data_IF_360019807212
#
_entry.id   IF_360019807212
#
_cell.length_a   1.000
_cell.length_b   1.000
_cell.length_c   1.000
_cell.angle_alpha   90.00
_cell.angle_beta   90.00
_cell.angle_gamma   90.00
#
_symmetry.space_group_name_H-M   'P 1'
#
loop_
_entity.id
_entity.type
_entity.pdbx_description
1 polymer ?
#
# COMPACT_ATOMS: atom_id res chain seq x y z
N UNK A 1 -58.90 -33.58 36.65
CA UNK A 1 -58.58 -33.35 34.71
C UNK A 1 -57.88 -32.08 34.73
N UNK A 2 -56.29 -32.36 34.75
CA UNK A 2 -55.67 -31.56 33.42
C UNK A 2 -56.17 -30.64 33.03
N UNK A 3 -54.99 -29.48 33.50
CA UNK A 3 -54.16 -28.93 32.16
C UNK A 3 -53.14 -28.67 32.74
N UNK A 4 -51.73 -29.68 32.41
CA UNK A 4 -50.35 -29.29 32.41
C UNK A 4 -49.76 -28.61 31.38
N UNK A 5 -49.37 -27.26 31.66
CA UNK A 5 -48.64 -26.92 30.66
C UNK A 5 -47.33 -26.84 30.60
N UNK A 6 -47.36 -27.48 29.32
CA UNK A 6 -45.79 -27.86 28.83
C UNK A 6 -45.77 -26.53 27.68
N UNK A 7 -44.32 -25.79 27.76
CA UNK A 7 -44.00 -24.88 26.87
C UNK A 7 -43.25 -25.21 26.62
N UNK A 8 -43.11 -26.05 25.57
CA UNK A 8 -41.70 -26.22 24.87
C UNK A 8 -40.75 -25.57 24.50
N UNK A 9 -39.79 -25.27 25.39
CA UNK A 9 -38.39 -24.32 24.50
C UNK A 9 -37.63 -25.00 23.92
N UNK A 10 -37.92 -25.05 22.52
CA UNK A 10 -37.07 -25.17 21.36
C UNK A 10 -36.05 -24.13 21.16
N UNK A 11 -34.99 -24.00 21.96
CA UNK A 11 -34.15 -22.99 21.85
C UNK A 11 -32.96 -23.36 20.40
N UNK A 12 -33.46 -22.88 19.54
CA UNK A 12 -33.15 -22.85 17.97
C UNK A 12 -31.43 -22.04 17.84
N UNK A 13 -30.34 -22.55 18.82
CA UNK A 13 -28.92 -22.29 18.32
C UNK A 13 -29.04 -21.97 17.16
N UNK A 14 -29.07 -20.80 16.22
CA UNK A 14 -28.99 -20.71 14.93
C UNK A 14 -27.49 -20.26 15.42
N UNK A 15 -26.39 -20.86 15.22
CA UNK A 15 -24.70 -20.66 14.97
C UNK A 15 -24.62 -19.77 13.57
N UNK A 16 -25.25 -18.65 13.62
CA UNK A 16 -24.41 -17.10 12.66
C UNK A 16 -23.06 -17.81 12.33
N UNK A 17 -23.28 -19.37 11.05
CA UNK A 17 -22.04 -19.22 10.42
C UNK A 17 -22.34 -18.10 8.96
N UNK A 18 -22.21 -16.62 9.22
CA UNK A 18 -21.40 -16.44 8.12
C UNK A 18 -20.46 -16.98 7.18
N UNK A 19 -20.86 -17.92 6.75
CA UNK A 19 -20.01 -18.30 5.50
C UNK A 19 -19.97 -17.04 4.47
N UNK A 20 -18.99 -16.17 4.71
CA UNK A 20 -18.51 -15.36 3.98
C UNK A 20 -18.69 -16.28 2.22
N UNK A 21 -19.58 -15.89 1.71
CA UNK A 21 -19.54 -16.78 0.07
C UNK A 21 -18.38 -16.40 -0.75
N UNK A 22 -17.18 -17.06 -0.91
CA UNK A 22 -16.42 -16.84 -1.69
C UNK A 22 -16.23 -15.88 -2.68
N UNK A 23 -15.71 -14.56 -2.24
CA UNK A 23 -15.65 -13.75 -3.61
C UNK A 23 -15.31 -14.48 -5.14
N UNK A 24 -16.50 -14.00 -6.17
CA UNK A 24 -16.05 -14.37 -7.13
C UNK A 24 -16.17 -13.32 -7.99
N UNK A 25 -14.89 -13.08 -9.12
CA UNK A 25 -14.88 -12.61 -9.83
C UNK A 25 -16.22 -13.07 -11.37
N UNK A 26 -16.11 -12.08 -12.29
CA UNK A 26 -17.22 -12.01 -13.24
C UNK A 26 -16.46 -10.93 -14.22
N UNK A 27 -17.27 -11.27 -15.27
CA UNK A 27 -16.85 -9.86 -16.75
C UNK A 27 -17.70 -9.01 -16.71
N UNK A 28 -17.30 -7.46 -17.17
CA UNK A 28 -18.48 -6.61 -16.76
C UNK A 28 -17.57 -5.89 -18.02
N UNK A 29 -18.16 -5.18 -19.36
CA UNK A 29 -17.53 -4.47 -20.17
C UNK A 29 -18.18 -3.42 -20.45
N UNK A 30 -17.61 -2.64 -20.55
CA UNK A 30 -17.91 -0.83 -20.69
C UNK A 30 -18.62 -0.53 -21.89
N UNK A 31 -19.81 -0.20 -22.03
CA UNK A 31 -20.55 0.23 -22.58
C UNK A 31 -20.12 1.57 -23.35
N UNK A 32 -18.98 2.25 -23.44
CA UNK A 32 -18.71 3.23 -23.62
C UNK A 32 -17.26 2.71 -24.35
N UNK A 33 -17.02 1.98 -24.68
CA UNK A 33 -15.43 0.94 -25.32
C UNK A 33 -15.76 0.07 -25.92
N UNK A 34 -14.59 -0.80 -26.08
CA UNK A 34 -14.49 -2.02 -26.70
C UNK A 34 -13.91 -3.06 -25.36
N UNK A 35 -14.16 -2.26 -24.15
CA UNK A 35 -12.53 -3.29 -23.27
C UNK A 35 -13.85 -4.10 -22.23
N UNK A 36 -13.34 -5.10 -21.72
CA UNK A 36 -14.07 -5.49 -20.66
C UNK A 36 -12.79 -5.62 -19.46
N UNK A 37 -13.46 -5.84 -18.22
CA UNK A 37 -12.81 -5.47 -16.95
C UNK A 37 -13.34 -7.24 -16.04
N UNK A 38 -12.29 -7.28 -15.46
CA UNK A 38 -12.37 -7.93 -14.07
C UNK A 38 -13.14 -7.53 -12.94
N UNK A 39 -14.12 -7.66 -12.87
CA UNK A 39 -15.08 -7.29 -12.14
C UNK A 39 -15.91 -8.23 -10.44
N UNK A 40 -15.15 -8.11 -9.23
CA UNK A 40 -14.79 -6.52 -9.06
C UNK A 40 -13.00 -6.53 -8.83
N UNK A 41 -12.47 -5.50 -8.68
CA UNK A 41 -11.04 -6.17 -8.65
C UNK A 41 -10.16 -7.19 -7.71
N UNK A 42 -9.16 -7.25 -7.79
CA UNK A 42 -8.31 -8.13 -6.92
C UNK A 42 -8.85 -8.30 -5.99
N UNK A 43 -9.48 -9.20 -5.15
CA UNK A 43 -9.13 -9.48 -3.70
C UNK A 43 -10.09 -7.94 -2.90
N UNK A 44 -10.77 -7.66 -3.90
CA UNK A 44 -11.64 -5.92 -3.73
C UNK A 44 -12.03 -5.85 -2.10
N UNK A 45 -12.99 -7.58 -1.32
CA UNK A 45 -13.65 -7.80 -0.30
C UNK A 45 -12.98 -7.92 0.84
N UNK A 46 -11.30 -8.08 0.84
CA UNK A 46 -10.36 -8.89 1.40
C UNK A 46 -9.59 -7.92 2.26
N UNK A 47 -9.83 -6.93 3.27
CA UNK A 47 -9.27 -5.60 3.61
C UNK A 47 -7.78 -5.85 4.31
N UNK A 48 -8.01 -7.39 4.71
CA UNK A 48 -6.72 -7.70 5.31
C UNK A 48 -5.32 -8.38 4.44
N UNK A 49 -5.54 -7.98 3.16
CA UNK A 49 -4.49 -8.18 2.37
C UNK A 49 -3.98 -6.96 1.81
N UNK A 50 -2.85 -7.06 1.92
CA UNK A 50 -1.75 -5.79 1.42
C UNK A 50 -2.09 -5.28 -0.12
N UNK A 51 -2.61 -5.80 -1.01
CA UNK A 51 -2.02 -5.89 -2.75
C UNK A 51 -1.17 -6.07 -3.31
N UNK A 52 -1.06 -6.06 -4.80
CA UNK A 52 0.35 -6.24 -5.01
C UNK A 52 1.32 -5.11 -5.68
N UNK A 53 2.80 -5.58 -5.76
CA UNK A 53 3.83 -4.76 -6.62
C UNK A 53 3.40 -4.55 -7.88
N UNK A 54 3.87 -3.24 -8.53
CA UNK A 54 3.31 -3.42 -10.07
C UNK A 54 3.69 -4.35 -10.88
N UNK A 55 5.28 -5.61 -10.59
CA UNK A 55 5.45 -6.40 -11.40
C UNK A 55 4.60 -7.62 -10.89
N UNK A 56 4.13 -7.90 -9.91
CA UNK A 56 2.82 -8.33 -9.65
C UNK A 56 1.81 -8.39 -9.80
N UNK A 57 1.24 -7.37 -10.40
CA UNK A 57 0.22 -7.21 -10.71
C UNK A 57 -0.05 -7.33 -12.19
N UNK A 58 0.92 -6.90 -12.81
CA UNK A 58 0.85 -7.18 -14.67
C UNK A 58 1.05 -8.63 -14.84
N UNK A 59 1.98 -9.64 -13.50
CA UNK A 59 2.00 -10.97 -13.51
C UNK A 59 0.75 -11.04 -13.46
N UNK A 60 -0.11 -11.37 -11.99
CA UNK A 60 -1.85 -11.47 -12.14
C UNK A 60 -2.21 -11.21 -13.68
N UNK A 61 -2.37 -10.14 -13.89
CA UNK A 61 -3.19 -10.30 -15.17
C UNK A 61 -2.95 -11.20 -16.58
N UNK A 62 -1.31 -11.13 -16.55
CA UNK A 62 -1.27 -12.09 -17.84
C UNK A 62 -1.34 -13.29 -17.44
N UNK A 63 -1.35 -13.95 -16.17
CA UNK A 63 -1.69 -15.50 -15.93
C UNK A 63 -3.69 -15.94 -15.32
N UNK A 64 -3.97 -14.40 -15.84
CA UNK A 64 -5.75 -14.49 -15.55
C UNK A 64 -6.03 -14.90 -16.47
N UNK A 65 -6.73 -16.07 -15.60
CA UNK A 65 -7.89 -16.72 -16.95
C UNK A 65 -9.38 -16.81 -16.01
N UNK A 66 -10.06 -15.83 -16.56
CA UNK A 66 -11.69 -15.78 -16.04
C UNK A 66 -12.74 -15.57 -17.15
N UNK A 67 -13.48 -16.17 -16.90
CA UNK A 67 -14.62 -16.67 -17.96
C UNK A 67 -14.31 -17.50 -19.53
N UNK A 68 -12.95 -18.39 -19.29
CA UNK A 68 -12.66 -18.67 -20.65
C UNK A 68 -11.46 -17.81 -21.45
N UNK A 69 -10.97 -16.56 -20.94
CA UNK A 69 -10.23 -15.65 -21.36
C UNK A 69 -9.10 -15.72 -21.01
N UNK A 70 -8.11 -15.74 -21.52
CA UNK A 70 -6.76 -15.42 -21.12
C UNK A 70 -5.73 -14.55 -21.97
N UNK A 71 -6.25 -13.37 -21.73
CA UNK A 71 -5.82 -12.68 -23.23
C UNK A 71 -5.81 -11.07 -22.20
N UNK A 72 -5.94 -10.98 -20.49
CA UNK A 72 -5.87 -10.49 -19.50
C UNK A 72 -4.88 -9.70 -19.44
N UNK A 73 -4.57 -8.57 -19.46
CA UNK A 73 -3.71 -7.42 -19.22
C UNK A 73 -3.89 -6.12 -18.26
N UNK A 74 -2.91 -5.78 -17.41
CA UNK A 74 -2.87 -4.43 -16.44
C UNK A 74 -3.01 -3.07 -17.63
N UNK A 75 -4.58 -2.68 -17.39
CA UNK A 75 -4.75 -1.55 -18.20
C UNK A 75 -3.90 -0.02 -18.42
N UNK A 76 -4.02 0.50 -19.02
CA UNK A 76 -2.86 1.71 -19.07
C UNK A 76 -3.85 3.21 -18.48
N UNK A 77 -3.34 3.87 -17.71
CA UNK A 77 -3.84 5.19 -17.01
C UNK A 77 -4.96 5.66 -17.88
N UNK A 78 -4.94 5.60 -19.26
CA UNK A 78 -5.85 6.33 -19.84
C UNK A 78 -7.45 5.45 -19.87
N UNK A 79 -7.27 4.25 -20.21
CA UNK A 79 -8.16 3.11 -19.77
C UNK A 79 -8.69 3.16 -18.70
N UNK A 80 -7.77 3.12 -17.49
CA UNK A 80 -8.34 3.04 -15.53
C UNK A 80 -8.90 4.62 -15.84
N UNK A 81 -8.75 5.89 -16.45
CA UNK A 81 -9.30 7.20 -15.93
C UNK A 81 -10.82 6.91 -16.77
N UNK A 82 -10.80 6.23 -17.86
CA UNK A 82 -12.52 5.69 -18.19
C UNK A 82 -13.15 5.07 -17.14
N UNK A 83 -12.85 4.73 -16.29
CA UNK A 83 -13.35 3.78 -14.99
C UNK A 83 -14.09 5.15 -13.83
N UNK A 84 -13.34 6.27 -14.10
CA UNK A 84 -13.56 7.74 -13.32
C UNK A 84 -14.68 8.48 -13.45
N UNK A 85 -15.53 8.48 -12.16
CA UNK A 85 -17.08 9.04 -12.40
C UNK A 85 -16.91 9.66 -11.01
N UNK A 86 -17.75 11.08 -11.28
CA UNK A 86 -17.84 12.16 -9.95
C UNK A 86 -16.68 13.22 -10.32
N UNK A 87 -15.80 12.89 -11.00
CA UNK A 87 -14.49 14.20 -10.78
C UNK A 87 -14.43 14.54 -12.38
N UNK A 88 -15.09 15.59 -12.56
CA UNK A 88 -14.75 16.20 -14.14
C UNK A 88 -13.09 16.38 -14.07
N UNK A 89 -12.64 16.98 -13.81
CA UNK A 89 -10.94 17.07 -13.60
C UNK A 89 -10.34 16.21 -14.03
N UNK A 90 -10.94 14.89 -13.26
CA UNK A 90 -9.93 13.90 -13.72
C UNK A 90 -10.95 12.31 -14.75
N UNK A 91 -11.67 12.81 -15.27
CA UNK A 91 -12.38 12.11 -16.09
C UNK A 91 -12.07 12.33 -17.52
N UNK A 92 -12.01 11.46 -18.32
CA UNK A 92 -11.81 11.44 -19.64
C UNK A 92 -11.95 13.03 -20.35
N UNK A 93 -11.31 14.02 -20.77
CA UNK A 93 -10.79 14.67 -21.38
C UNK A 93 -11.12 15.98 -20.48
N UNK A 94 -10.78 15.90 -18.92
CA UNK A 94 -10.76 17.34 -18.32
C UNK A 94 -9.86 17.50 -18.66
N UNK A 95 -9.43 18.49 -17.25
CA UNK A 95 -8.32 19.60 -17.07
C UNK A 95 -7.24 18.87 -17.00
N UNK A 96 -7.28 17.28 -16.29
CA UNK A 96 -5.90 17.07 -15.60
C UNK A 96 -5.46 15.90 -17.28
N UNK A 97 -3.84 16.35 -17.35
CA UNK A 97 -3.39 16.22 -18.60
C UNK A 97 -3.02 15.03 -18.67
N UNK A 98 -2.72 14.30 -17.71
CA UNK A 98 -1.59 13.26 -17.13
C UNK A 98 -2.27 11.75 -18.32
N UNK A 99 -1.01 11.49 -18.75
CA UNK A 99 -1.94 10.01 -19.87
C UNK A 99 -0.59 9.05 -20.36
N UNK A 100 -0.60 8.41 -21.27
CA UNK A 100 0.50 7.76 -21.39
C UNK A 100 1.14 8.55 -22.21
N UNK A 101 2.39 8.29 -21.49
CA UNK A 101 3.47 8.98 -22.03
C UNK A 101 3.42 10.58 -21.38
N UNK A 102 2.74 10.87 -20.14
CA UNK A 102 2.79 11.90 -19.62
C UNK A 102 4.13 11.82 -18.40
N UNK A 103 4.69 12.98 -17.90
CA UNK A 103 5.54 13.18 -17.31
C UNK A 103 5.23 13.39 -15.65
N UNK A 104 6.09 12.99 -14.93
CA UNK A 104 5.91 12.59 -13.54
C UNK A 104 5.65 14.31 -12.76
N UNK A 105 6.10 15.26 -13.20
CA UNK A 105 6.81 16.94 -12.77
C UNK A 105 5.71 17.76 -13.29
N UNK A 106 4.38 16.95 -14.09
CA UNK A 106 3.47 18.30 -15.28
C UNK A 106 3.03 19.37 -14.41
N UNK A 107 3.08 20.86 -14.91
CA UNK A 107 2.49 21.77 -13.50
C UNK A 107 0.97 21.70 -13.64
N UNK A 108 0.33 20.85 -14.63
CA UNK A 108 -1.23 20.32 -14.25
C UNK A 108 -1.32 19.37 -13.16
N UNK A 109 -0.22 19.17 -12.40
CA UNK A 109 -0.68 17.99 -11.58
C UNK A 109 -1.53 18.44 -10.50
N UNK A 110 -1.82 19.57 -10.31
CA UNK A 110 -2.35 19.84 -9.21
C UNK A 110 -4.29 19.76 -9.61
N UNK A 111 -4.59 19.76 -10.85
CA UNK A 111 -6.11 19.13 -11.66
C UNK A 111 -6.02 17.47 -11.22
N UNK A 112 -4.74 16.56 -11.36
CA UNK A 112 -4.92 15.00 -11.25
C UNK A 112 -4.75 14.74 -9.56
N UNK A 113 -4.96 15.52 -8.67
CA UNK A 113 -4.86 15.52 -7.11
C UNK A 113 -6.15 15.11 -6.76
N UNK A 114 -7.54 14.91 -7.60
CA UNK A 114 -8.57 14.21 -7.26
C UNK A 114 -9.14 15.49 -6.16
N UNK A 115 -10.58 14.99 -6.15
CA UNK A 115 -11.47 15.67 -5.06
C UNK A 115 -11.23 14.76 -3.88
N UNK A 116 -12.65 15.04 -2.47
CA UNK A 116 -12.82 14.90 -1.33
C UNK A 116 -12.61 13.56 -1.53
N UNK A 117 -12.19 12.42 -0.51
CA UNK A 117 -12.81 11.35 -0.48
C UNK A 117 -13.86 10.68 0.02
N UNK A 118 -14.16 9.45 -1.18
CA UNK A 118 -15.96 9.10 -0.76
C UNK A 118 -16.73 10.03 -1.53
N UNK A 119 -16.71 10.67 -2.27
CA UNK A 119 -17.71 11.50 -2.94
C UNK A 119 -18.31 11.09 -4.27
N UNK A 120 -17.63 10.48 -4.75
CA UNK A 120 -18.18 9.62 -5.96
C UNK A 120 -19.25 8.76 -6.20
N UNK A 121 -19.92 8.53 -7.30
CA UNK A 121 -21.29 7.84 -7.41
C UNK A 121 -21.27 6.07 -6.86
N UNK A 122 -20.16 5.74 -7.56
CA UNK A 122 -20.07 4.24 -7.10
C UNK A 122 -20.19 3.80 -5.97
N UNK A 123 -20.25 2.64 -5.72
CA UNK A 123 -20.07 1.96 -4.25
C UNK A 123 -19.61 2.36 -3.20
N UNK A 124 -20.18 2.99 -1.81
CA UNK A 124 -19.55 3.67 -0.69
C UNK A 124 -19.22 4.77 -1.19
N UNK A 125 -19.13 5.63 -1.89
CA UNK A 125 -19.11 7.10 -2.70
C UNK A 125 -17.41 6.49 -3.44
N UNK A 126 -17.32 5.28 -3.71
CA UNK A 126 -15.98 5.56 -4.58
C UNK A 126 -15.97 6.17 -6.18
N UNK A 127 -15.08 6.51 -6.61
CA UNK A 127 -15.42 7.65 -8.21
C UNK A 127 -15.10 6.61 -9.18
N UNK A 128 -15.78 5.42 -8.95
CA UNK A 128 -15.97 4.29 -9.77
C UNK A 128 -17.49 4.27 -10.90
N UNK A 129 -17.25 4.18 -12.22
CA UNK A 129 -18.44 3.77 -12.73
C UNK A 129 -19.53 3.30 -12.11
N UNK A 130 -20.98 3.32 -12.23
CA UNK A 130 -22.25 2.25 -11.18
C UNK A 130 -22.25 1.19 -11.72
N UNK A 131 -21.47 0.98 -12.59
CA UNK A 131 -21.98 -0.30 -13.45
C UNK A 131 -20.90 -1.11 -13.47
N UNK A 132 -19.37 -0.80 -12.57
CA UNK A 132 -18.68 -1.79 -11.64
C UNK A 132 -18.97 -1.73 -10.40
N UNK A 133 -18.73 -3.16 -10.06
CA UNK A 133 -18.93 -3.35 -8.46
C UNK A 133 -17.16 -3.18 -8.08
N UNK A 134 -16.80 -3.11 -6.93
CA UNK A 134 -15.47 -2.93 -6.04
C UNK A 134 -15.89 -2.15 -4.76
N UNK A 135 -14.51 -2.07 -4.22
CA UNK A 135 -13.92 -1.33 -3.33
C UNK A 135 -12.86 -0.01 -3.55
N UNK A 136 -12.74 0.79 -2.98
CA UNK A 136 -12.08 2.33 -2.66
C UNK A 136 -11.32 2.53 -1.60
N UNK A 137 -11.63 1.53 -0.30
CA UNK A 137 -11.83 1.82 0.96
C UNK A 137 -10.51 0.91 1.42
N UNK A 138 -10.12 0.07 0.82
CA UNK A 138 -8.57 -1.21 1.42
C UNK A 138 -7.48 -0.41 1.76
N UNK A 139 -7.21 0.14 2.94
CA UNK A 139 -6.09 0.73 3.44
C UNK A 139 -4.64 0.37 2.97
N UNK A 140 -3.88 1.33 2.16
CA UNK A 140 -2.53 1.04 1.85
C UNK A 140 -1.74 1.10 3.47
N UNK A 141 -1.47 -0.90 4.09
CA UNK A 141 -0.74 -0.76 5.18
C UNK A 141 0.61 -0.15 5.63
N UNK A 142 1.67 0.47 4.93
CA UNK A 142 2.15 1.46 4.87
C UNK A 142 1.86 2.74 5.56
N UNK A 143 0.88 2.89 4.76
CA UNK A 143 0.18 4.90 4.96
C UNK A 143 -0.75 4.73 6.37
N UNK A 144 -1.71 3.83 6.52
CA UNK A 144 -2.58 3.32 7.46
C UNK A 144 -4.01 4.48 7.65
N UNK A 145 -3.80 6.21 6.96
CA UNK A 145 -4.84 6.70 6.51
C UNK A 145 -5.07 6.62 4.86
N UNK A 146 -4.23 6.28 4.21
CA UNK A 146 -4.56 6.48 2.44
C UNK A 146 -5.30 4.83 2.09
N UNK A 147 -5.97 5.15 0.80
CA UNK A 147 -6.16 3.61 0.38
C UNK A 147 -5.38 3.45 -1.06
N UNK A 148 -5.11 2.04 -0.67
CA UNK A 148 -4.80 1.29 -2.18
C UNK A 148 -5.34 1.82 -3.43
N UNK A 149 -4.05 2.54 -4.29
CA UNK A 149 -4.30 3.06 -5.55
C UNK A 149 -4.35 2.03 -6.41
N UNK A 150 -5.13 2.23 -7.45
CA UNK A 150 -5.16 1.34 -8.42
C UNK A 150 -4.00 0.99 -9.81
N UNK A 151 -3.49 -0.24 -9.80
CA UNK A 151 -1.88 -0.14 -10.80
C UNK A 151 -2.70 0.28 -12.54
N UNK A 152 -1.40 1.31 -13.26
CA UNK A 152 -1.84 1.04 -14.53
C UNK A 152 -0.42 0.43 -15.31
N UNK A 153 -0.23 0.27 -16.62
CA UNK A 153 0.93 -0.77 -17.12
C UNK A 153 1.57 0.72 -17.38
N UNK A 154 1.65 1.92 -17.65
CA UNK A 154 2.55 2.86 -17.93
C UNK A 154 3.32 3.49 -16.72
N UNK A 155 4.49 4.20 -17.78
CA UNK A 155 5.42 4.77 -16.78
C UNK A 155 5.81 5.94 -17.21
N UNK A 156 5.60 7.13 -16.48
CA UNK A 156 6.38 8.21 -16.73
C UNK A 156 7.33 8.90 -17.68
N UNK A 157 7.31 9.31 -18.58
CA UNK A 157 8.43 9.52 -19.81
C UNK A 157 9.81 10.13 -19.33
N UNK A 158 9.73 10.92 -18.52
CA UNK A 158 10.85 11.70 -17.95
C UNK A 158 11.84 10.94 -16.77
N UNK A 159 11.00 10.07 -16.17
CA UNK A 159 11.34 9.38 -14.84
C UNK A 159 11.10 7.87 -14.75
N UNK A 160 11.40 7.04 -16.25
CA UNK A 160 10.41 5.60 -16.17
C UNK A 160 10.94 4.69 -15.35
N UNK A 161 12.01 4.63 -14.59
CA UNK A 161 12.84 3.66 -13.65
C UNK A 161 12.43 4.28 -12.46
N UNK A 162 11.38 2.94 -11.48
CA UNK A 162 11.31 3.16 -11.02
C UNK A 162 9.85 3.44 -10.27
N UNK A 163 9.21 3.89 -11.20
CA UNK A 163 8.08 4.65 -11.38
C UNK A 163 6.72 4.15 -11.96
N UNK A 164 5.44 4.08 -11.62
CA UNK A 164 4.00 3.21 -12.33
C UNK A 164 3.20 4.01 -12.45
N UNK A 165 2.20 4.66 -13.35
CA UNK A 165 1.09 4.87 -13.45
C UNK A 165 -0.07 4.51 -12.62
N UNK A 166 -0.81 5.30 -11.95
CA UNK A 166 -2.11 4.85 -11.21
C UNK A 166 -3.05 5.75 -11.17
N UNK A 167 -4.53 5.18 -10.65
CA UNK A 167 -5.61 5.98 -10.65
C UNK A 167 -6.00 5.54 -8.92
N UNK A 168 -6.34 6.50 -8.24
CA UNK A 168 -7.04 6.08 -6.90
C UNK A 168 -8.28 6.44 -6.65
N UNK A 169 -9.56 5.95 -6.45
CA UNK A 169 -10.95 5.77 -6.90
C UNK A 169 -11.46 6.04 -5.40
N UNK A 170 -10.98 6.61 -4.70
CA UNK A 170 -11.66 6.88 -3.36
C UNK A 170 -11.43 8.45 -3.08
N UNK A 171 -10.84 9.24 -4.06
CA UNK A 171 -10.85 10.37 -4.34
C UNK A 171 -10.73 10.46 -5.91
N UNK A 172 -10.90 9.88 -7.06
CA UNK A 172 -10.58 10.13 -8.37
C UNK A 172 -8.99 10.80 -8.56
N UNK A 173 -8.12 10.61 -7.53
CA UNK A 173 -7.08 10.87 -8.30
C UNK A 173 -6.39 10.36 -9.26
N UNK A 174 -5.66 10.93 -10.08
CA UNK A 174 -4.55 9.70 -10.71
C UNK A 174 -2.76 10.21 -11.18
N UNK A 175 -1.98 9.61 -10.68
CA UNK A 175 -0.61 10.04 -11.17
C UNK A 175 0.14 8.99 -11.14
N UNK A 176 1.75 9.23 -10.93
CA UNK A 176 3.19 8.08 -10.75
C UNK A 176 3.52 8.17 -8.99
N UNK A 177 3.24 6.62 -8.96
CA UNK A 177 3.91 5.84 -7.72
C UNK A 177 5.14 5.57 -7.85
N UNK A 178 5.66 4.26 -6.72
CA UNK A 178 7.20 3.85 -6.82
C UNK A 178 6.49 2.21 -7.39
N UNK A 179 6.67 1.85 -8.13
CA UNK A 179 6.79 0.57 -8.45
C UNK A 179 6.84 -0.72 -7.55
N UNK A 180 7.52 -0.19 -6.32
CA UNK A 180 7.43 -1.18 -5.37
C UNK A 180 6.63 -1.00 -3.93
N UNK A 181 5.76 0.00 -4.39
CA UNK A 181 4.09 0.27 -3.30
C UNK A 181 3.54 -0.82 -3.93
N UNK A 182 2.86 -1.29 -2.73
CA UNK A 182 1.27 -2.13 -3.26
C UNK A 182 -0.04 -1.20 -3.39
N UNK A 183 -0.92 -1.59 -4.31
CA UNK A 183 -2.24 -0.92 -5.09
C UNK A 183 -2.74 -2.43 -5.62
N UNK A 184 -4.15 -2.03 -5.68
CA UNK A 184 -5.08 -2.89 -6.14
C UNK A 184 -4.94 -3.04 -7.74
N UNK A 185 -5.49 -4.13 -8.21
CA UNK A 185 -5.22 -4.72 -9.21
C UNK A 185 -6.64 -4.90 -9.92
N UNK A 186 -7.21 -4.44 -11.61
CA UNK A 186 -8.24 -4.38 -11.87
C UNK A 186 -7.64 -5.01 -13.44
N UNK A 187 -7.64 -6.20 -13.84
CA UNK A 187 -7.55 -6.78 -15.23
C UNK A 187 -8.64 -6.13 -16.30
N UNK A 188 -7.97 -5.53 -17.45
CA UNK A 188 -8.53 -5.63 -18.78
C UNK A 188 -8.46 -6.35 -19.69
N UNK A 189 -9.06 -6.31 -21.02
CA UNK A 189 -9.31 -6.99 -22.24
C UNK A 189 -9.80 -6.23 -23.18
N UNK A 190 -9.75 -6.90 -24.39
CA UNK A 190 -9.93 -6.12 -25.48
C UNK A 190 -11.40 -6.94 -25.98
N UNK A 191 -12.29 -6.87 -26.67
CA UNK A 191 -13.50 -7.81 -26.77
C UNK A 191 -15.09 -7.29 -26.23
N UNK A 192 -15.76 -7.35 -26.68
CA UNK A 192 -17.35 -6.96 -26.34
C UNK A 192 -18.10 -8.30 -26.42
N UNK A 193 -17.78 -9.24 -26.00
CA UNK A 193 -18.40 -10.63 -25.91
C UNK A 193 -18.80 -10.76 -24.61
N UNK A 194 -19.77 -10.55 -24.02
CA UNK A 194 -20.18 -10.96 -22.71
C UNK A 194 -20.44 -12.48 -22.54
N UNK A 195 -19.54 -13.51 -22.55
CA UNK A 195 -20.52 -14.80 -21.88
C UNK A 195 -20.89 -14.39 -20.71
N UNK A 196 -21.75 -14.59 -20.52
CA UNK A 196 -22.88 -14.24 -19.58
C UNK A 196 -22.52 -15.13 -18.43
N UNK A 197 -22.12 -14.56 -17.24
CA UNK A 197 -22.13 -15.06 -15.97
C UNK A 197 -21.40 -16.16 -15.30
N UNK A 198 -20.13 -16.58 -15.76
CA UNK A 198 -18.91 -17.17 -15.53
C UNK A 198 -18.33 -17.21 -14.10
N UNK A 199 -19.17 -16.93 -12.82
CA UNK A 199 -18.79 -16.62 -11.79
C UNK A 199 -17.71 -17.38 -11.27
N UNK A 200 -16.25 -17.19 -11.55
CA UNK A 200 -15.28 -18.18 -10.98
C UNK A 200 -14.83 -17.83 -8.93
N UNK A 201 -14.53 -18.53 -8.74
CA UNK A 201 -14.13 -18.53 -7.49
C UNK A 201 -12.74 -17.69 -7.28
N UNK A 202 -12.41 -16.94 -6.43
CA UNK A 202 -10.86 -15.88 -6.74
C UNK A 202 -9.82 -17.09 -6.86
N UNK A 203 -8.95 -16.90 -7.65
CA UNK A 203 -7.64 -17.98 -7.75
C UNK A 203 -6.72 -17.27 -6.46
N UNK A 204 -6.32 -18.14 -5.73
CA UNK A 204 -5.10 -18.06 -4.69
C UNK A 204 -3.93 -17.80 -5.63
N UNK A 205 -3.62 -16.46 -6.31
CA UNK A 205 -2.74 -15.83 -6.75
C UNK A 205 -1.48 -16.15 -5.77
N UNK A 206 -0.69 -17.22 -6.48
CA UNK A 206 0.49 -16.95 -6.10
C UNK A 206 1.36 -16.96 -7.07
N UNK A 207 2.52 -15.67 -7.11
CA UNK A 207 3.40 -15.58 -8.07
C UNK A 207 4.28 -16.92 -8.66
N UNK A 208 4.11 -17.45 -9.77
CA UNK A 208 4.90 -18.82 -10.10
C UNK A 208 6.26 -19.01 -9.71
N UNK A 209 6.76 -17.38 -10.24
CA UNK A 209 8.02 -17.16 -9.87
C UNK A 209 7.87 -15.78 -8.73
N UNK A 210 8.92 -15.93 -7.91
CA UNK A 210 8.96 -14.33 -7.85
C UNK A 210 9.75 -13.82 -9.30
N UNK A 211 8.53 -13.35 -9.55
CA UNK A 211 8.95 -12.33 -10.76
C UNK A 211 10.14 -11.51 -9.80
N UNK A 212 11.36 -12.03 -10.70
CA UNK A 212 12.71 -11.44 -9.52
C UNK A 212 12.08 -9.98 -9.91
N UNK A 213 12.11 -9.47 -8.26
CA UNK A 213 12.00 -7.68 -8.50
C UNK A 213 13.63 -7.65 -8.85
N UNK A 214 14.04 -7.58 -9.61
CA UNK A 214 14.99 -7.08 -10.54
C UNK A 214 16.15 -6.63 -8.74
N UNK A 215 17.14 -7.91 -8.30
CA UNK A 215 17.14 -7.85 -6.61
C UNK A 215 17.35 -5.89 -6.38
N UNK A 216 16.72 -5.83 -5.61
CA UNK A 216 16.65 -4.00 -5.67
C UNK A 216 17.79 -4.29 -5.30
N UNK A 217 17.62 -2.55 -5.15
CA UNK A 217 19.38 -1.74 -4.69
C UNK A 217 18.43 -2.39 -2.76
N UNK A 218 17.81 -2.22 -2.23
CA UNK A 218 17.56 -2.93 -1.48
C UNK A 218 17.67 -4.85 -0.60
N UNK A 219 17.74 -5.18 -1.83
CA UNK A 219 18.38 -6.94 -1.54
C UNK A 219 19.50 -6.69 -1.66
N UNK A 220 20.50 -6.17 -2.17
CA UNK A 220 22.03 -5.67 -2.03
C UNK A 220 22.61 -5.21 -1.04
N UNK A 221 21.69 -3.90 -0.54
CA UNK A 221 22.35 -2.90 0.67
C UNK A 221 22.33 -3.76 1.50
N UNK A 222 23.36 -3.14 2.84
CA UNK A 222 24.19 -3.04 3.79
C UNK A 222 22.77 -3.15 4.59
N UNK A 223 22.29 -3.67 5.77
CA UNK A 223 21.22 -3.50 6.44
C UNK A 223 21.71 -3.56 8.02
N UNK A 224 21.00 -2.97 8.76
CA UNK A 224 20.83 -2.51 10.34
C UNK A 224 20.10 -3.11 11.08
N UNK A 225 20.18 -4.34 11.60
CA UNK A 225 19.38 -5.13 12.81
C UNK A 225 18.89 -4.27 13.89
N UNK A 226 17.65 -3.66 13.85
CA UNK A 226 17.73 -3.13 15.53
C UNK A 226 17.31 -3.97 16.21
N UNK A 227 17.39 -3.91 17.26
CA UNK A 227 16.95 -4.81 18.62
C UNK A 227 16.51 -3.87 19.78
N UNK A 228 15.14 -3.40 19.27
CA UNK A 228 14.38 -2.57 19.96
C UNK A 228 13.62 -2.46 21.19
N UNK A 229 14.08 -2.06 22.62
CA UNK A 229 13.87 -2.40 23.69
C UNK A 229 12.97 -1.19 24.16
N UNK A 230 12.27 -0.81 24.84
CA UNK A 230 11.49 -0.08 25.62
C UNK A 230 11.56 -0.32 27.30
N UNK A 231 11.28 0.77 28.17
CA UNK A 231 11.90 0.74 29.18
C UNK A 231 10.25 0.54 29.81
N UNK A 232 10.83 0.04 31.59
CA UNK A 232 9.99 -1.07 32.01
C UNK A 232 8.26 -0.46 32.21
N UNK A 233 7.56 0.86 31.61
CA UNK A 233 6.04 0.66 31.54
C UNK A 233 6.15 1.79 30.49
N UNK A 234 5.50 1.15 29.70
CA UNK A 234 5.14 2.14 28.20
C UNK A 234 3.61 3.11 29.11
N UNK A 235 3.75 4.50 28.93
CA UNK A 235 3.21 4.98 29.16
C UNK A 235 1.40 5.44 28.54
N UNK A 236 1.52 5.24 27.48
CA UNK A 236 0.70 5.00 26.41
C UNK A 236 0.59 3.43 25.48
N UNK A 237 -0.48 2.92 25.26
CA UNK A 237 -0.45 1.74 24.57
C UNK A 237 0.14 2.06 22.76
N UNK A 238 0.89 1.39 22.18
CA UNK A 238 1.78 1.04 21.34
C UNK A 238 0.65 0.95 20.10
N UNK A 239 0.63 2.44 19.11
CA UNK A 239 0.22 2.37 17.87
C UNK A 239 0.82 1.95 16.58
N UNK A 240 1.95 2.40 16.83
CA UNK A 240 2.68 2.54 15.74
C UNK A 240 4.31 2.97 16.22
N UNK A 241 5.50 1.71 15.52
CA UNK A 241 7.05 2.02 15.32
C UNK A 241 7.43 2.21 14.03
N UNK A 242 8.06 3.42 13.89
CA UNK A 242 8.91 3.18 12.40
C UNK A 242 10.25 3.59 13.15
N UNK A 243 11.35 3.54 11.81
CA UNK A 243 12.80 3.73 11.89
C UNK A 243 13.37 3.83 10.29
N UNK A 244 13.89 4.67 9.96
CA UNK A 244 14.46 5.15 8.97
C UNK A 244 15.96 6.10 9.10
N UNK A 245 16.35 5.76 7.90
CA UNK A 245 17.71 6.79 7.74
C UNK A 245 17.51 8.20 7.14
N UNK A 246 18.21 8.75 7.86
CA UNK A 246 18.36 10.44 7.58
C UNK A 246 19.77 10.92 7.02
N UNK A 247 19.99 11.43 5.97
CA UNK A 247 21.64 11.86 6.07
C UNK A 247 21.86 12.82 6.98
N UNK A 248 23.07 12.77 7.37
CA UNK A 248 23.92 13.32 8.22
C UNK A 248 24.02 14.74 8.18
N UNK A 249 24.47 15.39 6.82
CA UNK A 249 24.70 17.05 6.40
C UNK A 249 23.23 17.25 6.71
N UNK A 250 22.28 16.91 6.29
CA UNK A 250 20.92 17.66 6.91
C UNK A 250 20.20 17.08 8.39
N UNK A 251 21.10 16.56 9.16
CA UNK A 251 20.30 15.73 10.45
C UNK A 251 20.01 17.32 11.12
N UNK A 252 18.68 17.08 11.64
CA UNK A 252 18.02 18.01 12.96
C UNK A 252 17.61 17.08 13.75
N UNK A 253 17.10 17.54 14.64
CA UNK A 253 16.90 16.28 15.73
C UNK A 253 15.42 17.36 16.43
N UNK A 254 13.93 16.49 16.43
CA UNK A 254 13.61 15.34 15.28
C UNK A 254 14.04 15.83 13.63
N UNK A 255 14.31 14.59 13.07
CA UNK A 255 14.58 15.40 11.48
C UNK A 255 13.12 15.79 10.74
N UNK A 256 13.54 16.86 9.90
CA UNK A 256 12.47 17.41 8.89
C UNK A 256 12.41 16.53 7.80
N UNK A 257 11.81 16.71 7.13
CA UNK A 257 11.12 16.19 6.01
C UNK A 257 11.42 14.35 5.75
N UNK A 258 10.88 13.86 4.23
CA UNK A 258 10.60 12.59 4.26
C UNK A 258 12.11 11.90 4.74
N UNK A 259 12.01 10.37 4.99
CA UNK A 259 13.37 9.71 5.40
C UNK A 259 14.24 9.59 3.72
N UNK A 260 15.39 9.86 4.53
CA UNK A 260 16.17 9.29 3.04
C UNK A 260 16.50 7.73 2.62
N UNK A 261 16.10 7.32 4.00
CA UNK A 261 16.15 5.29 3.46
C UNK A 261 15.54 4.55 4.32
N UNK A 262 15.53 3.46 4.15
CA UNK A 262 14.55 2.49 4.90
C UNK A 262 13.77 2.37 4.06
N UNK A 263 12.46 1.33 4.12
CA UNK A 263 11.35 1.21 3.25
C UNK A 263 9.93 1.32 4.35
N UNK A 264 8.75 1.10 3.78
CA UNK A 264 7.47 1.01 4.19
C UNK A 264 7.49 0.07 5.37
N UNK A 265 8.56 -1.01 4.92
CA UNK A 265 8.19 -2.30 5.89
C UNK A 265 8.80 -1.58 7.27
N UNK A 266 9.86 -0.74 7.38
CA UNK A 266 9.60 -0.38 8.20
C UNK A 266 8.86 0.89 9.51
N UNK A 267 7.80 0.11 8.78
CA UNK A 267 6.66 1.15 9.45
C UNK A 267 5.77 -0.48 9.76
N UNK A 268 5.42 -0.12 11.43
CA UNK A 268 5.04 -1.30 11.76
C UNK A 268 3.88 -0.79 12.67
N UNK A 269 2.57 -1.22 12.43
CA UNK A 269 1.13 -1.09 13.21
C UNK A 269 1.14 -1.72 14.49
N UNK A 270 0.44 -1.26 15.23
CA UNK A 270 0.25 -2.15 16.59
C UNK A 270 1.29 -2.97 16.80
N UNK A 271 2.42 -2.39 17.19
CA UNK A 271 3.53 -2.99 17.28
C UNK A 271 3.78 -4.19 18.96
N UNK A 272 3.61 -5.22 19.10
CA UNK A 272 3.71 -5.71 20.40
C UNK A 272 5.03 -5.38 20.89
N UNK A 273 5.12 -4.72 21.79
CA UNK A 273 6.74 -4.46 21.91
C UNK A 273 6.25 -4.10 23.86
N UNK A 274 6.81 -4.44 24.70
CA UNK A 274 6.95 -3.88 26.25
C UNK A 274 8.43 -4.37 26.93
N UNK A 275 8.46 -4.08 28.27
CA UNK A 275 9.54 -4.53 28.93
C UNK A 275 10.16 -6.30 28.52
N UNK A 276 9.66 -7.14 28.60
CA UNK A 276 9.66 -8.44 28.09
C UNK A 276 9.59 -8.89 27.02
N UNK A 277 9.61 -7.74 25.89
CA UNK A 277 8.94 -8.00 24.80
C UNK A 277 9.76 -6.56 23.80
N UNK A 278 11.51 -7.35 23.41
CA UNK A 278 12.14 -6.54 22.40
C UNK A 278 11.25 -6.62 20.79
N UNK A 279 11.15 -5.64 20.14
CA UNK A 279 10.85 -6.12 18.84
C UNK A 279 12.09 -5.34 17.82
N UNK A 280 12.49 -6.58 17.08
CA UNK A 280 13.29 -6.83 16.03
C UNK A 280 13.07 -6.27 14.60
N UNK A 281 14.05 -5.46 14.26
CA UNK A 281 12.98 -4.97 12.54
C UNK A 281 15.06 -4.62 11.88
N UNK A 282 14.38 -4.72 10.68
CA UNK A 282 16.10 -4.88 9.55
C UNK A 282 16.04 -3.23 8.95
N UNK A 283 16.82 -2.41 8.89
CA UNK A 283 16.25 -1.42 8.07
C UNK A 283 17.43 -1.58 7.09
N UNK A 284 17.14 -1.67 5.46
CA UNK A 284 18.14 -2.21 4.54
C UNK A 284 18.38 -0.17 3.90
N UNK A 285 19.74 -0.37 3.85
CA UNK A 285 20.88 1.10 2.99
C UNK A 285 20.37 1.58 1.80
N UNK A 286 18.96 1.63 1.37
CA UNK A 286 18.59 2.17 1.00
C UNK A 286 17.30 3.36 0.67
N UNK A 287 17.54 3.79 -0.18
CA UNK A 287 16.35 5.02 -0.02
C UNK A 287 15.14 4.53 -0.05
N UNK A 288 13.83 5.25 0.78
CA UNK A 288 13.15 4.48 1.07
C UNK A 288 11.70 4.08 -0.29
N UNK A 289 12.06 4.75 -1.81
CA UNK A 289 11.55 4.19 -2.57
C UNK A 289 12.12 2.91 -3.15
N UNK A 290 13.41 2.47 -2.45
CA UNK A 290 14.36 1.43 -3.59
C UNK A 290 14.76 1.74 -4.58
N UNK A 291 14.67 2.55 -4.79
CA UNK A 291 15.39 3.69 -6.44
C UNK A 291 17.07 3.10 -5.94
N UNK A 292 17.70 2.79 -5.13
CA UNK A 292 19.32 3.08 -4.72
C UNK A 292 19.61 2.48 -3.51
N UNK A 293 20.91 2.05 -3.57
CA UNK A 293 21.58 2.06 -1.99
C UNK A 293 22.09 3.44 -1.85
N UNK A 294 22.16 3.73 -0.45
CA UNK A 294 22.78 4.87 0.64
C UNK A 294 23.95 4.53 0.67
N UNK A 295 24.53 5.75 0.12
CA UNK A 295 25.87 6.01 0.04
C UNK A 295 26.41 7.39 1.52
N UNK A 296 27.27 7.32 1.62
CA UNK A 296 27.55 8.12 2.65
C UNK A 296 27.25 8.19 4.57
N UNK A 297 27.27 9.16 4.45
CA UNK A 297 26.98 9.02 6.39
C UNK A 297 25.69 9.42 6.67
N UNK A 298 25.13 8.33 7.32
CA UNK A 298 23.44 8.74 7.75
C UNK A 298 23.11 8.26 9.37
N UNK A 299 22.16 8.87 10.09
CA UNK A 299 21.91 8.33 11.25
C UNK A 299 20.97 7.91 11.50
N UNK A 300 20.72 7.07 11.97
CA UNK A 300 18.79 6.04 11.95
C UNK A 300 18.34 6.68 13.44
N UNK A 301 16.96 7.34 12.82
CA UNK A 301 16.01 7.74 13.89
C UNK A 301 14.82 6.88 14.13
N UNK A 302 14.09 6.67 15.42
CA UNK A 302 13.10 5.87 15.66
C UNK A 302 12.04 5.86 16.52
N UNK A 303 11.26 5.88 16.05
CA UNK A 303 9.64 6.92 16.68
C UNK A 303 8.48 5.60 17.24
N UNK A 304 8.29 5.64 18.41
CA UNK A 304 7.17 4.52 18.68
C UNK A 304 5.81 5.44 19.52
N UNK A 305 4.99 5.50 18.60
CA UNK A 305 3.38 6.91 18.21
C UNK A 305 2.87 6.24 19.15
N UNK A 306 2.39 6.54 19.65
CA UNK A 306 0.64 6.15 20.95
C UNK A 306 -0.65 6.58 19.98
N UNK A 307 -0.68 7.96 19.68
CA UNK A 307 -2.07 8.64 18.66
C UNK A 307 -2.03 8.24 17.40
N UNK A 308 -3.46 7.76 16.92
CA UNK A 308 -3.06 7.95 15.42
C UNK A 308 -3.29 8.85 14.24
N UNK A 309 -2.68 10.16 15.03
CA UNK A 309 -2.95 11.29 13.87
C UNK A 309 -1.79 11.59 13.40
N UNK A 310 -1.87 12.35 12.06
CA UNK A 310 -0.94 12.72 11.38
C UNK A 310 -1.12 14.30 10.80
N UNK A 311 -0.08 15.19 10.94
CA UNK A 311 1.30 14.49 10.90
C UNK A 311 1.89 14.03 12.16
N UNK A 312 2.75 13.18 12.31
CA UNK A 312 3.14 12.65 13.80
C UNK A 312 4.06 13.62 14.46
N UNK A 313 3.32 14.56 15.36
CA UNK A 313 4.26 15.35 16.52
C UNK A 313 4.62 14.49 17.29
N UNK A 314 5.50 13.98 17.78
CA UNK A 314 5.26 13.21 18.77
C UNK A 314 5.13 13.88 20.06
N UNK A 315 4.17 13.57 20.70
CA UNK A 315 3.73 13.80 21.99
C UNK A 315 3.77 13.25 23.46
N UNK A 316 3.36 13.58 24.31
CA UNK A 316 3.81 13.19 25.65
C UNK A 316 2.90 11.21 25.60
N UNK A 317 3.98 10.79 25.98
CA UNK A 317 3.00 8.99 25.59
C UNK A 317 4.03 8.69 24.79
N UNK A 318 4.99 9.39 23.78
CA UNK A 318 5.06 8.72 22.59
C UNK A 318 7.00 8.57 23.14
N UNK A 319 7.90 7.56 22.36
CA UNK A 319 9.21 7.32 22.71
C UNK A 319 9.50 7.31 21.63
N UNK A 320 11.33 7.59 21.63
CA UNK A 320 12.31 7.90 20.22
C UNK A 320 13.32 7.42 20.76
N UNK A 321 14.76 7.12 19.47
CA UNK A 321 15.55 7.19 19.74
C UNK A 321 16.51 7.86 18.43
N UNK A 322 17.66 8.23 18.84
CA UNK A 322 18.48 8.81 17.59
C UNK A 322 18.65 10.36 17.91
N UNK A 323 18.49 10.84 18.84
CA UNK A 323 18.90 12.02 19.31
C UNK A 323 20.85 12.26 19.87
N UNK A 324 21.04 10.52 19.80
CA UNK A 324 22.02 10.25 19.76
C UNK A 324 23.66 10.42 18.74
N UNK A 325 24.33 11.11 18.66
CA UNK A 325 25.50 11.16 17.58
C UNK A 325 26.03 9.68 16.78
N UNK A 326 25.13 8.73 17.06
CA UNK A 326 25.53 7.49 16.34
C UNK A 326 25.41 7.78 14.32
N UNK A 327 26.58 7.85 14.08
CA UNK A 327 27.26 7.88 12.63
C UNK A 327 27.32 6.42 12.10
N UNK A 328 26.28 6.26 11.06
CA UNK A 328 26.29 5.20 10.18
C UNK A 328 26.89 5.44 8.47
N UNK A 329 28.15 5.21 8.43
CA UNK A 329 29.00 5.69 7.28
C UNK A 329 28.72 3.83 6.27
N UNK A 330 28.02 4.55 5.32
CA UNK A 330 27.47 3.28 4.05
C UNK A 330 28.25 3.51 2.97
N UNK A 331 28.61 2.29 2.11
CA UNK A 331 28.02 0.73 2.34
C UNK A 331 29.69 1.09 3.79
N UNK A 332 29.59 -0.32 4.73
CA UNK A 332 30.23 -0.37 5.64
C UNK A 332 31.64 -0.63 5.84
N UNK A 333 31.83 -1.38 4.86
CA UNK A 333 33.50 -1.79 4.10
C UNK A 333 34.27 -0.48 3.41
N UNK A 334 33.35 0.43 3.03
CA UNK A 334 33.47 1.60 2.05
C UNK A 334 33.83 1.66 0.92
N UNK A 335 33.35 -0.12 0.18
CA UNK A 335 33.73 -0.05 -1.21
C UNK A 335 32.55 -0.26 -2.10
N UNK A 336 31.54 -1.13 -1.36
CA UNK A 336 30.19 -2.34 -1.58
C UNK A 336 29.48 -2.60 -0.93
N UNK A 337 28.49 -2.23 -1.13
CA UNK A 337 26.84 -3.28 -0.62
C UNK A 337 27.12 -4.77 -0.67
N UNK A 338 27.26 -5.36 -0.12
CA UNK A 338 27.64 -6.86 -0.11
C UNK A 338 26.62 -7.27 1.10
N UNK A 339 25.30 -7.17 1.41
CA UNK A 339 24.67 -7.24 2.18
C UNK A 339 25.22 -7.55 3.36
N UNK A 340 25.76 -6.78 3.90
CA UNK A 340 26.18 -6.62 5.13
C UNK A 340 25.35 -6.01 6.23
N UNK A 341 25.25 -7.17 7.58
CA UNK A 341 24.72 -6.85 8.30
C UNK A 341 24.97 -6.19 9.51
N UNK A 342 24.78 -5.47 10.53
CA UNK A 342 25.22 -5.04 11.62
C UNK A 342 24.16 -4.52 12.55
N UNK A 343 24.18 -5.40 14.16
CA UNK A 343 23.01 -5.28 14.90
C UNK A 343 22.93 -4.33 15.94
N UNK A 344 22.15 -3.72 16.35
CA UNK A 344 21.90 -2.75 17.33
C UNK A 344 20.77 -2.85 18.36
N UNK A 345 21.51 -2.76 19.60
CA UNK A 345 20.53 -2.71 20.70
C UNK A 345 19.97 -1.44 20.96
N UNK A 346 18.78 -1.03 20.99
CA UNK A 346 18.37 0.18 20.93
C UNK A 346 17.05 0.48 22.37
N UNK A 347 17.77 1.53 23.24
CA UNK A 347 16.49 1.84 23.83
C UNK A 347 15.58 3.05 23.85
N UNK A 348 14.48 2.47 23.63
CA UNK A 348 13.73 3.77 23.58
C UNK A 348 13.28 5.13 24.67
N UNK A 349 13.41 5.94 24.35
CA UNK A 349 13.24 7.38 25.34
C UNK A 349 11.93 7.75 25.25
N UNK A 350 11.25 8.12 26.23
CA UNK A 350 10.34 8.85 26.30
C UNK A 350 10.49 10.16 26.33
N UNK A 351 9.23 10.88 25.00
CA UNK A 351 9.11 12.41 24.63
C UNK A 351 8.65 12.99 25.81
N UNK A 352 10.13 13.73 26.64
CA UNK A 352 9.95 14.62 27.55
C UNK A 352 9.01 16.06 27.22
N UNK A 353 8.05 16.53 27.13
CA UNK A 353 7.82 18.45 27.18
C UNK A 353 8.43 18.82 27.88
N UNK A 354 9.47 19.68 27.24
CA UNK A 354 10.46 21.02 28.05
C UNK A 354 9.09 21.96 28.20
#
# INVERSE_FOLDING_TARGET
MRHCILISLLSSLAINAYAEEPSRYSIVCDPDSSLCWQDPQKDAYRPDVKGLNAAQAEQYCDELVLANHSDWRLPNTDELRNLIDGHPATEPGGICQLSVGGVQNEPLYRACQGAASFKGPGDKGCYLRPWLSGTCDRPDPPKGAQYLETWASNRPSDTPVGWVGYVSFDMASLGYNHEASYGDVRCVREGVDPIAELMQPENDFVPTAIAVAETGPCDIADKVELNIIVPDELLATPNRLMAFFYNDEKWQFPPAGPPDGGTDENVVLEPILDQENAYTMTLPACTYYRERVLSGNYRIYIQLLSEKRIPPMAGAGDYFWGSNTELFTLPFDGESHDNQIISREVTLWPVVRQ
#
